data_IF_041357098071
#
_entry.id   IF_041357098071
#
_cell.length_a   1.000
_cell.length_b   1.000
_cell.length_c   1.000
_cell.angle_alpha   90.00
_cell.angle_beta   90.00
_cell.angle_gamma   90.00
#
_symmetry.space_group_name_H-M   'P 1'
#
loop_
_entity.id
_entity.type
_entity.pdbx_description
1 polymer ?
#
# COMPACT_ATOMS: atom_id res chain seq x y z
N UNK A 1 -4.71 14.06 -6.02
CA UNK A 1 -4.37 14.25 -4.55
C UNK A 1 -2.95 13.41 -4.50
N UNK A 2 -2.13 14.16 -4.04
CA UNK A 2 -0.96 13.43 -4.08
C UNK A 2 -0.43 12.61 -2.37
N UNK A 3 -0.08 11.55 -2.50
CA UNK A 3 0.26 10.72 -0.88
C UNK A 3 0.61 12.29 0.01
N UNK A 4 1.05 13.22 0.16
CA UNK A 4 1.28 14.23 0.60
C UNK A 4 -0.12 15.15 1.45
N UNK A 5 -0.80 15.16 -0.29
CA UNK A 5 -1.96 15.39 0.60
C UNK A 5 -2.89 14.40 1.59
N UNK A 6 -3.20 13.46 1.14
CA UNK A 6 -3.77 12.34 1.73
C UNK A 6 -3.32 12.02 3.27
N UNK A 7 -1.84 11.98 3.78
CA UNK A 7 -1.57 12.10 4.84
C UNK A 7 -1.67 13.17 5.38
N UNK A 8 -1.86 14.55 5.05
CA UNK A 8 -2.41 16.09 5.40
C UNK A 8 -3.52 15.95 6.17
N UNK A 9 -4.77 14.62 5.25
CA UNK A 9 -6.00 14.92 5.71
C UNK A 9 -6.10 14.18 6.97
N UNK A 10 -7.59 14.97 7.96
CA UNK A 10 -7.86 14.62 8.90
C UNK A 10 -7.67 12.79 8.93
N UNK A 11 -8.42 12.21 8.13
CA UNK A 11 -8.28 10.80 8.18
C UNK A 11 -7.06 10.16 7.73
N UNK A 12 -6.11 10.23 7.84
CA UNK A 12 -4.83 10.16 7.51
C UNK A 12 -4.13 9.25 8.41
N UNK A 13 -5.02 8.81 9.71
CA UNK A 13 -4.63 7.91 10.53
C UNK A 13 -5.70 6.86 10.40
N UNK A 14 -6.60 6.56 9.67
CA UNK A 14 -7.63 5.89 9.46
C UNK A 14 -7.09 5.21 8.18
N UNK A 15 -6.29 6.36 7.20
CA UNK A 15 -5.98 5.37 5.90
C UNK A 15 -4.74 4.65 6.39
N UNK A 16 -3.66 5.26 7.35
CA UNK A 16 -2.71 4.73 7.56
C UNK A 16 -2.85 2.80 8.79
N UNK A 17 -3.96 3.04 9.71
CA UNK A 17 -4.39 1.93 9.87
C UNK A 17 -5.07 0.78 9.25
N UNK A 18 -5.75 1.57 8.26
CA UNK A 18 -6.23 0.34 6.61
C UNK A 18 -4.92 -0.12 6.58
N UNK A 19 -3.58 0.63 5.61
CA UNK A 19 -2.76 0.24 5.08
C UNK A 19 -2.21 -1.09 5.79
N UNK A 20 -2.00 -1.00 7.21
CA UNK A 20 -1.21 -1.71 8.30
C UNK A 20 -1.96 -3.37 8.43
N UNK A 21 -3.51 -2.89 8.59
CA UNK A 21 -4.21 -4.27 8.39
C UNK A 21 -3.86 -4.77 7.27
N UNK A 22 -4.07 -4.33 6.26
CA UNK A 22 -4.13 -5.05 4.73
C UNK A 22 -2.87 -5.86 4.73
N UNK A 23 -2.02 -4.79 4.96
CA UNK A 23 -0.45 -5.24 4.93
C UNK A 23 -0.05 -6.87 5.58
N UNK A 24 -0.36 -6.86 7.05
CA UNK A 24 -0.54 -7.49 8.26
C UNK A 24 -1.87 -8.43 7.40
N UNK A 25 -2.82 -8.70 6.91
CA UNK A 25 -3.59 -9.71 6.52
C UNK A 25 -3.10 -10.82 5.09
N UNK A 26 -1.85 -9.82 4.51
CA UNK A 26 -0.99 -10.20 3.68
C UNK A 26 -0.01 -11.22 4.10
N UNK A 27 0.65 -11.04 4.72
CA UNK A 27 1.50 -11.56 5.78
C UNK A 27 0.81 -13.20 6.27
N UNK A 28 0.09 -12.63 7.43
CA UNK A 28 -0.87 -13.75 7.95
C UNK A 28 -1.22 -15.27 7.09
N UNK A 29 -2.09 -14.34 5.57
CA UNK A 29 -2.23 -15.32 4.16
C UNK A 29 -1.35 -16.07 3.78
N UNK A 30 0.21 -15.44 4.04
CA UNK A 30 1.20 -16.29 3.99
C UNK A 30 1.24 -16.22 1.94
N UNK A 31 0.10 -15.36 1.48
CA UNK A 31 0.33 -15.43 -0.10
C UNK A 31 1.45 -14.29 -0.73
N UNK A 32 1.41 -13.75 0.24
CA UNK A 32 3.16 -12.55 -0.53
C UNK A 32 3.96 -12.88 0.62
N UNK A 33 5.34 -12.56 -0.63
CA UNK A 33 6.55 -12.53 0.20
C UNK A 33 7.20 -11.66 -0.51
N UNK A 34 7.74 -10.45 0.09
CA UNK A 34 8.92 -9.68 -0.27
C UNK A 34 10.03 -9.88 -0.74
N UNK A 35 10.16 -9.86 -1.73
CA UNK A 35 11.31 -10.44 -2.03
C UNK A 35 12.62 -9.44 -3.21
N UNK A 36 13.89 -9.09 -3.12
CA UNK A 36 14.35 -8.52 -4.05
C UNK A 36 14.16 -9.04 -5.57
N UNK A 37 14.47 -8.45 -6.33
CA UNK A 37 14.21 -7.99 -7.65
C UNK A 37 15.09 -9.15 -8.20
N UNK A 38 14.50 -10.27 -9.04
CA UNK A 38 15.81 -11.21 -9.85
C UNK A 38 16.42 -10.44 -10.14
N UNK A 39 17.84 -11.29 -10.54
CA UNK A 39 18.42 -10.36 -11.89
C UNK A 39 17.67 -10.86 -13.48
N UNK A 40 17.54 -9.97 -13.90
CA UNK A 40 17.12 -10.05 -15.47
C UNK A 40 15.59 -9.97 -15.41
N UNK A 41 15.11 -9.66 -14.82
CA UNK A 41 13.02 -9.28 -14.67
C UNK A 41 13.65 -7.75 -14.00
N UNK A 42 12.07 -7.26 -14.87
CA UNK A 42 11.51 -6.02 -14.30
C UNK A 42 10.34 -6.31 -13.87
N UNK A 43 10.68 -5.16 -12.43
CA UNK A 43 9.72 -4.98 -11.59
C UNK A 43 8.27 -4.35 -11.99
N UNK A 44 7.17 -5.23 -11.90
CA UNK A 44 6.22 -4.23 -12.35
C UNK A 44 5.96 -3.30 -10.94
N UNK A 45 5.83 -1.77 -11.62
CA UNK A 45 5.47 -1.14 -10.85
C UNK A 45 3.79 -1.28 -10.31
N UNK A 46 3.14 -1.37 -8.80
CA UNK A 46 2.45 -1.57 -8.47
C UNK A 46 2.06 -0.11 -8.19
N UNK A 47 0.61 0.78 -8.76
CA UNK A 47 0.87 1.96 -8.14
C UNK A 47 -1.05 2.41 -7.46
N UNK A 48 -0.74 2.39 -5.94
CA UNK A 48 -1.80 2.30 -5.47
C UNK A 48 -2.19 3.52 -5.26
N UNK A 49 -3.69 4.02 -6.07
CA UNK A 49 -4.29 5.53 -5.99
C UNK A 49 -5.60 5.18 -4.68
N UNK A 50 -5.14 6.25 -3.81
CA UNK A 50 -6.57 6.71 -2.86
C UNK A 50 -7.37 7.51 -3.37
N UNK A 51 -8.54 7.07 -3.96
CA UNK A 51 -9.77 8.07 -4.12
C UNK A 51 -10.99 7.63 -2.86
N UNK A 52 -11.34 9.05 -2.46
CA UNK A 52 -12.19 9.20 -1.33
C UNK A 52 -13.45 9.17 -2.30
N UNK A 53 -14.51 8.21 -2.07
CA UNK A 53 -15.89 8.34 -2.87
C UNK A 53 -16.87 8.84 -1.81
N UNK A 54 -17.39 9.89 -2.72
CA UNK A 54 -18.49 11.03 -2.27
C UNK A 54 -19.84 10.17 -2.51
#
# INVERSE_FOLDING_TARGET
RYFKDAISSPEAGLWKAAMEKEMNSQLENHTWQLVDLPHGRRAIGCRYVFIIKE
#
